data_IF_600918814706
#
_entry.id   IF_600918814706
#
_cell.length_a   1.000
_cell.length_b   1.000
_cell.length_c   1.000
_cell.angle_alpha   90.00
_cell.angle_beta   90.00
_cell.angle_gamma   90.00
#
_symmetry.space_group_name_H-M   'P 1'
#
loop_
_entity.id
_entity.type
_entity.pdbx_description
1 polymer ?
#
# COMPACT_ATOMS: atom_id res chain seq x y z
N UNK A 1 -22.86 2.27 -33.09
CA UNK A 1 -24.04 2.56 -34.14
C UNK A 1 -25.09 3.66 -32.92
N UNK A 2 -25.20 5.14 -33.53
CA UNK A 2 -25.88 5.86 -32.90
C UNK A 2 -26.34 6.75 -31.40
N UNK A 3 -25.99 7.77 -31.43
CA UNK A 3 -25.85 9.10 -31.70
C UNK A 3 -26.50 9.97 -30.58
N UNK A 4 -26.02 10.66 -30.09
CA UNK A 4 -26.17 12.48 -30.21
C UNK A 4 -27.07 12.74 -29.09
N UNK A 5 -26.85 14.38 -28.25
CA UNK A 5 -26.01 14.92 -28.18
C UNK A 5 -26.62 16.51 -27.69
N UNK A 6 -26.21 17.78 -27.12
CA UNK A 6 -26.45 18.59 -26.49
C UNK A 6 -27.24 18.84 -25.33
N UNK A 7 -26.36 18.88 -23.98
CA UNK A 7 -27.05 21.37 -24.14
C UNK A 7 -25.80 22.06 -23.77
N UNK A 8 -25.56 22.57 -24.03
CA UNK A 8 -24.96 23.68 -23.54
C UNK A 8 -25.40 25.01 -22.92
N UNK A 9 -24.47 25.30 -21.41
CA UNK A 9 -25.33 26.30 -20.90
C UNK A 9 -24.07 26.99 -20.13
N UNK A 10 -23.66 27.96 -20.96
CA UNK A 10 -23.03 29.56 -20.96
C UNK A 10 -23.52 30.25 -20.30
N UNK A 11 -22.85 30.85 -18.85
CA UNK A 11 -23.04 31.76 -18.14
C UNK A 11 -21.71 32.87 -17.89
N UNK A 12 -21.77 33.49 -18.68
CA UNK A 12 -20.70 34.52 -18.59
C UNK A 12 -20.94 35.90 -17.57
N UNK A 13 -20.53 36.05 -16.61
CA UNK A 13 -20.78 37.56 -16.12
C UNK A 13 -19.30 38.15 -15.47
N UNK A 14 -18.92 39.01 -16.17
CA UNK A 14 -18.00 40.16 -16.61
C UNK A 14 -18.20 40.71 -15.27
N UNK A 15 -17.14 40.86 -14.27
CA UNK A 15 -17.21 42.24 -13.44
C UNK A 15 -15.89 42.84 -13.45
N UNK A 16 -16.09 44.16 -13.40
CA UNK A 16 -14.50 44.95 -14.04
C UNK A 16 -14.48 45.75 -12.48
N UNK A 17 -12.81 45.87 -13.29
CA UNK A 17 -11.88 46.31 -12.34
C UNK A 17 -12.11 47.41 -11.16
N UNK A 18 -11.19 47.63 -9.87
CA UNK A 18 -10.97 48.36 -9.07
C UNK A 18 -9.57 48.44 -9.12
N UNK A 19 -8.58 49.55 -10.10
CA UNK A 19 -7.67 49.33 -9.87
C UNK A 19 -7.22 50.60 -8.50
N UNK A 20 -6.16 50.18 -7.86
CA UNK A 20 -5.31 50.77 -6.61
C UNK A 20 -3.85 50.90 -6.17
N UNK A 21 -3.17 51.58 -6.58
CA UNK A 21 -1.57 51.74 -6.87
C UNK A 21 -1.35 51.40 -5.27
N UNK A 22 -1.63 50.02 -4.87
CA UNK A 22 -0.18 49.72 -4.05
C UNK A 22 1.25 49.43 -4.62
N UNK A 23 2.11 50.35 -3.59
CA UNK A 23 3.53 50.25 -3.92
C UNK A 23 4.12 49.24 -3.31
N UNK A 24 3.69 48.03 -3.78
CA UNK A 24 4.94 46.82 -2.93
C UNK A 24 5.98 46.45 -3.67
N UNK A 25 7.02 46.40 -2.68
CA UNK A 25 8.28 46.53 -2.84
C UNK A 25 8.45 44.95 -2.96
N UNK A 26 9.02 44.88 -4.26
CA UNK A 26 9.27 43.19 -4.78
C UNK A 26 10.39 42.99 -4.30
N UNK A 27 10.14 41.76 -3.59
CA UNK A 27 11.24 40.87 -2.84
C UNK A 27 11.70 40.11 -4.18
N UNK A 28 13.06 39.94 -4.01
CA UNK A 28 13.60 39.00 -5.20
C UNK A 28 13.07 37.51 -5.11
N UNK A 29 11.82 36.79 -5.67
CA UNK A 29 11.52 35.64 -5.85
C UNK A 29 12.79 34.80 -6.49
N UNK A 30 13.04 34.01 -5.34
CA UNK A 30 14.27 33.11 -5.54
C UNK A 30 13.37 32.20 -6.73
N UNK A 31 14.20 32.06 -7.53
CA UNK A 31 14.64 31.40 -8.88
C UNK A 31 13.70 29.91 -8.67
N UNK A 32 12.37 29.25 -9.67
CA UNK A 32 12.45 27.66 -9.16
C UNK A 32 13.66 26.72 -9.79
N UNK A 33 13.65 26.03 -8.44
CA UNK A 33 14.37 25.22 -8.37
C UNK A 33 13.99 23.91 -10.14
N UNK A 34 15.03 23.71 -10.50
CA UNK A 34 15.33 22.81 -11.85
C UNK A 34 14.70 21.18 -11.17
N UNK A 35 13.72 20.91 -12.04
CA UNK A 35 13.27 19.39 -11.68
C UNK A 35 14.21 18.75 -11.57
N UNK A 36 15.12 17.83 -10.43
CA UNK A 36 16.68 17.22 -10.20
C UNK A 36 15.63 15.59 -11.53
N UNK A 37 16.96 15.02 -11.97
CA UNK A 37 16.48 13.76 -12.68
C UNK A 37 16.09 12.99 -11.02
N UNK A 38 15.45 12.13 -11.90
CA UNK A 38 14.98 10.44 -10.85
C UNK A 38 16.35 10.31 -10.25
N UNK A 39 16.85 10.30 -9.33
CA UNK A 39 17.95 9.53 -8.43
C UNK A 39 16.89 7.95 -8.03
N UNK A 40 17.93 6.66 -8.74
CA UNK A 40 17.53 5.69 -8.00
C UNK A 40 17.67 5.39 -6.59
N UNK A 41 16.87 4.98 -5.80
CA UNK A 41 16.36 4.86 -4.33
C UNK A 41 17.64 3.40 -3.99
N UNK A 42 18.55 3.87 -2.58
CA UNK A 42 19.48 2.96 -2.82
C UNK A 42 19.10 2.08 -1.36
N UNK A 43 19.25 0.91 -1.28
CA UNK A 43 19.22 0.07 0.03
C UNK A 43 18.95 0.92 1.06
N UNK A 44 19.69 1.59 1.49
CA UNK A 44 19.89 2.42 2.76
C UNK A 44 18.65 3.14 2.73
N UNK A 45 18.22 3.97 1.77
CA UNK A 45 17.02 4.94 1.52
C UNK A 45 15.59 4.09 2.25
N UNK A 46 15.86 2.73 1.08
CA UNK A 46 14.87 1.90 1.45
C UNK A 46 14.07 1.65 3.16
N UNK A 47 15.97 0.70 3.67
CA UNK A 47 15.47 0.61 4.99
C UNK A 47 14.94 1.73 5.39
N UNK A 48 15.38 3.42 5.65
CA UNK A 48 14.85 4.24 6.29
C UNK A 48 13.52 4.33 5.89
N UNK A 49 12.42 4.19 4.63
CA UNK A 49 11.06 4.05 4.51
C UNK A 49 11.10 2.70 5.23
N UNK A 50 11.45 1.78 5.38
CA UNK A 50 10.70 0.89 6.00
C UNK A 50 10.85 0.64 7.28
N UNK A 51 11.53 1.57 8.18
CA UNK A 51 11.43 2.19 9.19
C UNK A 51 10.11 3.07 9.56
N UNK A 52 9.85 4.11 8.52
CA UNK A 52 8.44 4.68 8.96
C UNK A 52 7.67 4.30 8.46
N UNK A 53 7.23 2.95 7.91
CA UNK A 53 6.59 2.41 7.18
C UNK A 53 6.07 1.67 8.84
N UNK A 54 7.01 1.07 9.19
CA UNK A 54 7.08 0.35 10.68
C UNK A 54 6.58 1.63 11.58
N UNK A 55 6.95 2.59 11.99
CA UNK A 55 6.58 3.93 12.82
C UNK A 55 5.08 4.05 12.52
N UNK A 56 4.58 4.50 11.40
CA UNK A 56 3.57 4.80 10.82
C UNK A 56 2.63 3.24 11.03
N UNK A 57 2.31 2.23 11.59
CA UNK A 57 1.71 0.77 11.59
C UNK A 57 1.17 0.93 10.23
N UNK A 58 2.19 1.27 9.09
CA UNK A 58 1.71 0.55 7.53
C UNK A 58 1.82 -0.86 7.28
N UNK A 59 2.72 -1.00 7.88
CA UNK A 59 3.06 -2.69 7.85
C UNK A 59 1.99 -3.63 8.14
N UNK A 60 1.36 -3.15 9.26
CA UNK A 60 0.03 -4.06 9.60
C UNK A 60 -0.95 -3.76 8.88
N UNK A 61 -1.11 -2.81 8.78
CA UNK A 61 -2.60 -2.38 7.29
C UNK A 61 -2.17 -3.38 6.23
N UNK A 62 -0.99 -3.26 5.36
CA UNK A 62 -0.71 -3.97 4.05
C UNK A 62 -1.01 -5.52 4.73
N UNK A 63 -0.36 -6.13 6.13
CA UNK A 63 -0.69 -7.44 6.18
C UNK A 63 -2.10 -7.47 6.59
N UNK A 64 -2.58 -6.95 7.10
CA UNK A 64 -4.01 -7.09 7.34
C UNK A 64 -4.99 -7.03 6.12
N UNK A 65 -4.97 -6.23 5.17
CA UNK A 65 -5.23 -6.47 3.71
C UNK A 65 -4.55 -7.57 2.86
N UNK A 66 -3.95 -8.22 3.17
CA UNK A 66 -3.55 -9.29 2.77
C UNK A 66 -4.23 -10.35 3.02
N UNK A 67 -4.05 -10.22 4.68
CA UNK A 67 -4.72 -11.07 5.55
C UNK A 67 -6.40 -11.67 4.71
N UNK A 68 -6.76 -10.29 4.35
CA UNK A 68 -8.66 -10.20 4.24
C UNK A 68 -8.76 -11.31 3.09
N UNK A 69 -7.66 -10.69 1.82
CA UNK A 69 -7.65 -11.53 0.55
C UNK A 69 -7.40 -12.77 0.69
N UNK A 70 -6.46 -13.11 1.26
CA UNK A 70 -6.35 -14.98 1.50
C UNK A 70 -7.38 -15.38 2.18
N UNK A 71 -7.96 -14.90 3.13
CA UNK A 71 -8.93 -15.33 4.21
C UNK A 71 -10.10 -15.88 3.10
N UNK A 72 -10.65 -14.72 2.18
CA UNK A 72 -11.93 -15.24 1.13
C UNK A 72 -11.22 -16.15 0.29
N UNK A 73 -9.89 -16.57 -0.26
CA UNK A 73 -9.25 -17.25 -1.09
C UNK A 73 -10.20 -19.21 -0.29
N UNK A 74 -9.55 -18.68 1.19
CA UNK A 74 -9.81 -19.64 1.95
C UNK A 74 -11.08 -20.27 2.05
N UNK A 75 -12.00 -19.31 2.05
CA UNK A 75 -13.03 -19.58 2.46
C UNK A 75 -14.29 -19.88 1.23
N UNK A 76 -13.33 -20.00 0.07
CA UNK A 76 -13.49 -20.47 -1.27
C UNK A 76 -13.21 -21.56 -1.40
N UNK A 77 -12.04 -22.04 -0.98
CA UNK A 77 -11.29 -23.52 -0.67
C UNK A 77 -12.56 -24.10 0.23
N UNK A 78 -12.88 -23.75 1.39
CA UNK A 78 -13.48 -24.29 2.40
C UNK A 78 -14.94 -24.91 1.48
N UNK A 79 -15.80 -23.63 1.06
CA UNK A 79 -17.02 -24.37 -0.13
C UNK A 79 -16.62 -25.30 -0.33
N UNK A 80 -15.33 -25.35 -1.59
CA UNK A 80 -15.19 -26.59 -2.27
C UNK A 80 -15.03 -27.98 -1.55
N UNK A 81 -14.45 -27.78 -0.39
CA UNK A 81 -14.12 -29.10 0.22
C UNK A 81 -15.14 -29.89 0.90
N UNK A 82 -16.64 -28.48 1.02
CA UNK A 82 -17.58 -29.80 1.51
C UNK A 82 -18.05 -30.30 1.43
N UNK A 83 -17.87 -31.05 -0.10
CA UNK A 83 -18.60 -31.74 -0.80
C UNK A 83 -17.49 -33.30 -0.77
N UNK A 84 -16.41 -32.85 -0.01
CA UNK A 84 -15.49 -34.21 -0.10
C UNK A 84 -15.52 -34.88 1.39
N UNK A 85 -15.44 -36.18 1.24
CA UNK A 85 -15.33 -36.98 2.44
C UNK A 85 -14.58 -36.35 3.80
N UNK A 86 -14.94 -36.30 5.03
CA UNK A 86 -14.83 -35.38 5.72
C UNK A 86 -13.02 -35.94 6.50
N UNK A 87 -12.48 -37.22 6.11
CA UNK A 87 -11.16 -37.52 6.46
C UNK A 87 -9.98 -36.68 5.14
N UNK A 88 -10.83 -36.55 4.09
CA UNK A 88 -10.05 -35.67 3.30
C UNK A 88 -9.85 -33.96 3.52
N UNK A 89 -11.13 -33.21 4.27
CA UNK A 89 -11.32 -31.88 4.32
C UNK A 89 -9.91 -31.42 5.16
N UNK A 90 -10.00 -31.82 6.09
CA UNK A 90 -8.87 -31.02 7.02
C UNK A 90 -7.57 -30.91 5.95
N UNK A 91 -6.84 -32.60 5.35
CA UNK A 91 -5.72 -32.56 4.91
C UNK A 91 -5.75 -31.20 3.40
N UNK A 92 -6.90 -31.28 3.02
CA UNK A 92 -7.24 -30.27 1.39
C UNK A 92 -6.46 -28.90 2.33
N UNK A 93 -7.28 -28.43 3.73
CA UNK A 93 -7.29 -27.64 4.32
C UNK A 93 -5.50 -26.83 4.60
N UNK A 94 -5.06 -28.10 5.09
CA UNK A 94 -3.42 -28.39 5.64
C UNK A 94 -2.54 -27.90 4.25
N UNK A 95 -3.17 -28.17 3.45
CA UNK A 95 -1.92 -28.10 1.90
C UNK A 95 -2.05 -26.41 1.53
N UNK A 96 -3.66 -26.21 1.37
CA UNK A 96 -4.00 -24.37 0.98
C UNK A 96 -2.59 -24.22 2.31
N UNK A 97 -2.73 -24.09 3.56
CA UNK A 97 -2.09 -23.39 4.27
C UNK A 97 -0.80 -23.11 4.10
N UNK A 98 -0.24 -24.53 3.63
CA UNK A 98 1.02 -24.41 3.84
C UNK A 98 1.51 -23.96 2.18
N UNK A 99 0.97 -24.26 1.23
CA UNK A 99 0.69 -23.70 0.49
C UNK A 99 0.53 -22.28 0.18
N UNK A 100 -0.10 -20.97 0.94
CA UNK A 100 0.02 -19.38 0.57
C UNK A 100 1.14 -19.28 1.89
N UNK A 101 1.84 -19.47 2.60
CA UNK A 101 2.70 -19.21 3.36
C UNK A 101 3.82 -18.69 2.82
N UNK A 102 4.52 -19.37 2.04
CA UNK A 102 6.07 -18.40 1.58
C UNK A 102 5.25 -17.60 0.41
N UNK A 103 4.68 -17.92 -0.48
CA UNK A 103 3.93 -17.11 -1.47
C UNK A 103 3.53 -15.69 -0.31
N UNK A 104 3.06 -15.68 0.43
CA UNK A 104 2.38 -14.87 1.02
C UNK A 104 3.38 -13.46 1.79
N UNK A 105 4.33 -14.43 2.26
CA UNK A 105 5.56 -13.62 2.84
C UNK A 105 6.44 -12.59 1.46
N UNK A 106 6.51 -13.27 0.56
CA UNK A 106 7.32 -12.41 -0.57
C UNK A 106 6.17 -11.68 -1.14
N UNK A 107 5.25 -11.99 -1.38
CA UNK A 107 3.90 -10.75 -1.37
C UNK A 107 3.96 -9.58 -0.43
N UNK A 108 3.94 -9.68 0.50
CA UNK A 108 4.16 -8.76 2.09
C UNK A 108 5.46 -7.96 1.89
N UNK A 109 6.83 -8.68 1.83
CA UNK A 109 7.96 -7.89 1.95
C UNK A 109 7.88 -7.22 0.41
N UNK A 110 7.60 -7.69 -0.88
CA UNK A 110 7.68 -7.02 -2.00
C UNK A 110 7.07 -5.50 -1.95
N UNK A 111 5.88 -5.68 -1.28
CA UNK A 111 4.74 -4.11 -1.31
C UNK A 111 5.15 -3.29 -0.61
N UNK A 112 6.10 -3.64 0.63
CA UNK A 112 6.67 -3.04 1.46
C UNK A 112 8.32 -2.08 1.64
N UNK A 113 8.57 -3.21 0.46
CA UNK A 113 9.96 -2.50 -0.43
C UNK A 113 9.55 -1.17 -1.43
N UNK A 114 8.17 -1.24 -2.04
CA UNK A 114 7.63 -0.76 -3.14
C UNK A 114 7.37 0.32 -2.27
N UNK A 115 6.76 0.58 -0.93
CA UNK A 115 6.12 1.19 -0.67
C UNK A 115 7.44 2.11 0.28
N UNK A 116 8.17 1.63 0.60
CA UNK A 116 9.42 2.32 1.41
C UNK A 116 9.92 3.14 0.12
N UNK A 117 10.11 2.56 -1.22
CA UNK A 117 10.79 3.11 -2.28
C UNK A 117 9.62 4.52 -2.38
N UNK A 118 8.70 4.06 -2.66
CA UNK A 118 8.38 5.24 -2.84
C UNK A 118 8.07 6.73 -1.89
N UNK A 119 7.97 6.37 -0.16
CA UNK A 119 8.34 7.58 0.30
C UNK A 119 9.53 7.98 0.52
N UNK A 120 10.49 6.98 -0.03
CA UNK A 120 11.99 7.56 0.28
C UNK A 120 12.23 8.56 -0.87
N UNK A 121 11.40 8.52 -2.47
CA UNK A 121 11.85 8.97 -3.44
C UNK A 121 10.77 10.59 -3.39
N UNK A 122 9.99 10.56 -1.89
CA UNK A 122 8.88 11.36 -1.82
C UNK A 122 9.48 12.69 -0.84
N UNK A 123 10.37 12.05 0.50
CA UNK A 123 11.12 12.86 1.46
C UNK A 123 11.88 12.58 1.33
N UNK A 124 12.95 13.66 1.77
CA UNK A 124 14.31 13.64 2.32
C UNK A 124 14.48 12.69 3.86
N UNK A 125 15.69 12.14 3.38
CA UNK A 125 16.21 11.38 4.93
C UNK A 125 16.12 12.04 6.18
N UNK A 126 16.31 13.40 6.31
CA UNK A 126 15.61 14.14 7.36
C UNK A 126 14.37 13.41 7.87
N UNK A 127 13.57 14.17 6.68
CA UNK A 127 12.26 14.03 6.96
C UNK A 127 11.90 12.94 7.51
N UNK A 128 11.96 11.65 6.83
CA UNK A 128 12.11 10.36 7.17
C UNK A 128 12.09 9.71 8.59
N UNK A 129 13.89 10.74 8.84
CA UNK A 129 14.16 10.40 10.32
C UNK A 129 13.29 11.10 11.34
N UNK A 130 13.17 12.70 11.13
CA UNK A 130 11.41 13.16 12.08
C UNK A 130 10.66 12.40 12.10
N UNK A 131 9.73 12.23 10.90
CA UNK A 131 8.53 11.38 11.17
C UNK A 131 8.14 10.28 12.26
N UNK A 132 9.69 9.58 11.63
CA UNK A 132 10.06 8.20 12.48
C UNK A 132 10.04 7.91 13.72
N UNK A 133 10.70 9.27 14.23
CA UNK A 133 11.13 9.91 15.33
C UNK A 133 10.01 10.19 16.32
N UNK A 134 9.09 11.01 15.41
CA UNK A 134 7.88 11.39 16.18
C UNK A 134 6.83 9.89 16.52
N UNK A 135 6.73 9.30 15.31
CA UNK A 135 5.87 8.09 15.23
C UNK A 135 6.00 6.72 16.25
N UNK A 136 7.65 7.28 16.58
CA UNK A 136 7.87 5.67 17.81
C UNK A 136 7.61 6.51 19.00
N UNK A 137 7.32 7.87 19.43
CA UNK A 137 6.46 8.47 20.79
C UNK A 137 5.20 8.08 20.72
N UNK A 138 4.90 8.10 22.43
CA UNK A 138 4.10 7.83 23.12
C UNK A 138 2.47 8.15 22.23
N UNK A 139 2.50 9.44 21.85
CA UNK A 139 1.63 10.44 21.43
C UNK A 139 1.60 10.06 19.67
N UNK A 140 2.45 9.69 18.92
CA UNK A 140 2.92 9.37 18.23
C UNK A 140 2.16 7.60 17.31
N UNK A 141 2.34 6.97 18.33
CA UNK A 141 1.98 5.99 18.42
C UNK A 141 0.52 5.51 18.49
N UNK A 142 -0.15 6.08 19.63
CA UNK A 142 -1.45 7.15 19.89
C UNK A 142 -2.39 6.93 18.80
N UNK A 143 -1.71 8.32 18.35
CA UNK A 143 -2.65 8.98 16.85
C UNK A 143 -2.34 7.70 15.62
N UNK A 144 -1.90 6.53 15.68
CA UNK A 144 -1.76 5.75 14.40
C UNK A 144 -2.21 4.46 14.84
N UNK A 145 -2.30 4.10 16.09
CA UNK A 145 -3.07 2.79 16.44
C UNK A 145 -4.30 3.15 16.88
N UNK A 146 -4.78 4.28 17.97
CA UNK A 146 -5.89 4.35 18.33
C UNK A 146 -6.28 5.76 18.30
N UNK A 147 -6.37 6.50 17.05
CA UNK A 147 -6.79 7.83 17.46
C UNK A 147 -8.10 8.43 17.52
N UNK A 148 -8.95 7.73 17.63
CA UNK A 148 -10.19 7.35 18.56
C UNK A 148 -10.04 7.32 19.71
N UNK A 149 -9.49 6.75 20.71
CA UNK A 149 -8.74 7.22 22.28
C UNK A 149 -8.23 8.14 22.64
N UNK A 150 -7.73 9.21 21.56
CA UNK A 150 -7.02 10.06 21.73
C UNK A 150 -7.86 11.63 23.08
N UNK A 151 -7.35 11.61 24.00
CA UNK A 151 -8.22 12.91 25.00
C UNK A 151 -7.91 14.64 23.63
N UNK A 152 -8.64 15.21 23.89
CA UNK A 152 -8.32 16.34 23.18
C UNK A 152 -7.45 17.50 23.59
N UNK A 153 -6.37 17.51 24.88
CA UNK A 153 -5.53 17.80 25.01
C UNK A 153 -4.45 16.95 24.26
N UNK A 154 -4.61 15.59 23.75
CA UNK A 154 -3.20 15.11 22.65
C UNK A 154 -3.42 15.19 21.33
N UNK A 155 -4.69 15.63 21.11
CA UNK A 155 -4.93 16.42 19.48
C UNK A 155 -4.67 17.57 19.48
N UNK A 156 -4.69 18.50 20.71
CA UNK A 156 -4.56 19.55 20.64
C UNK A 156 -2.35 19.56 20.32
N UNK A 157 -2.08 18.67 21.39
CA UNK A 157 -0.36 18.85 20.95
C UNK A 157 0.18 17.82 19.74
N UNK A 158 -0.74 17.01 19.41
CA UNK A 158 -0.86 16.53 17.75
C UNK A 158 -1.31 17.39 16.74
N UNK A 159 -1.83 18.69 16.93
CA UNK A 159 -1.72 19.92 15.99
C UNK A 159 -0.78 20.60 15.93
N UNK A 160 -0.70 20.98 17.34
CA UNK A 160 0.63 22.04 18.17
C UNK A 160 1.75 22.19 16.67
N UNK A 161 1.81 20.21 16.83
CA UNK A 161 3.72 19.57 16.75
C UNK A 161 3.14 19.26 15.55
N UNK A 162 1.88 19.09 14.38
CA UNK A 162 1.95 19.44 13.17
C UNK A 162 2.20 20.38 12.42
N UNK A 163 1.66 21.28 13.14
CA UNK A 163 2.29 23.26 12.57
C UNK A 163 3.58 23.32 12.68
N UNK A 164 4.43 22.83 13.44
CA UNK A 164 5.90 23.06 13.76
C UNK A 164 6.48 22.21 12.79
N UNK A 165 6.19 21.34 12.48
CA UNK A 165 6.84 20.44 11.31
C UNK A 165 6.14 19.69 10.53
N UNK A 166 6.66 20.90 8.78
CA UNK A 166 5.57 20.81 8.39
C UNK A 166 5.86 19.31 7.18
N UNK A 167 6.86 18.27 7.50
CA UNK A 167 6.72 17.49 6.93
C UNK A 167 5.62 16.53 7.30
N UNK A 168 4.66 16.58 8.35
CA UNK A 168 3.38 16.27 8.89
C UNK A 168 2.47 16.14 8.03
N UNK A 169 2.36 17.54 7.28
CA UNK A 169 1.32 17.81 6.41
C UNK A 169 2.06 17.35 4.77
N UNK A 170 2.65 17.24 4.72
CA UNK A 170 3.24 16.59 3.51
C UNK A 170 3.41 15.24 4.06
N UNK A 171 3.68 14.14 4.72
CA UNK A 171 2.95 12.94 4.58
C UNK A 171 1.85 12.45 4.58
N UNK A 172 0.68 13.52 5.04
CA UNK A 172 -0.74 13.51 4.65
C UNK A 172 -0.67 13.44 3.15
N UNK A 173 -0.59 14.36 2.38
CA UNK A 173 -0.18 14.55 0.76
C UNK A 173 0.10 13.06 0.51
N UNK A 174 1.25 12.32 0.68
CA UNK A 174 1.34 11.31 0.12
C UNK A 174 0.09 9.81 0.16
N UNK A 175 -0.49 10.37 1.38
CA UNK A 175 -2.18 8.89 1.43
C UNK A 175 -2.24 8.50 -0.17
N UNK A 176 -2.90 9.16 -0.73
CA UNK A 176 -3.23 8.83 -1.99
C UNK A 176 -1.96 7.91 -2.97
N UNK A 177 -1.07 8.27 -3.60
CA UNK A 177 0.17 7.96 -3.79
C UNK A 177 0.51 6.80 -2.88
N UNK A 178 0.43 5.88 -1.48
CA UNK A 178 0.65 5.04 -1.16
C UNK A 178 -0.20 4.04 -1.45
N UNK A 179 -1.79 4.29 -1.84
CA UNK A 179 -3.23 3.22 -2.21
C UNK A 179 -2.52 3.04 -3.63
N UNK A 180 -1.98 3.80 -4.67
CA UNK A 180 -1.42 3.59 -5.89
C UNK A 180 -0.30 2.63 -5.75
N UNK A 181 0.49 2.70 -5.23
CA UNK A 181 1.75 2.19 -5.19
C UNK A 181 1.39 0.92 -4.51
N UNK A 182 0.61 0.71 -3.69
CA UNK A 182 0.46 -0.60 -3.15
C UNK A 182 -0.39 -1.42 -4.13
N UNK A 183 -1.68 -0.78 -4.60
CA UNK A 183 -2.48 -1.50 -5.77
C UNK A 183 -1.85 -1.57 -7.11
N UNK A 184 -0.46 -1.00 -7.25
CA UNK A 184 0.26 -1.42 -8.86
C UNK A 184 1.43 -2.40 -8.04
N UNK A 185 1.89 -2.61 -7.20
CA UNK A 185 2.68 -3.70 -6.40
C UNK A 185 1.71 -4.91 -6.37
N UNK A 186 0.19 -5.14 -5.39
CA UNK A 186 -0.47 -5.85 -6.03
C UNK A 186 -0.80 -6.45 -7.24
N UNK A 187 -1.24 -5.74 -8.20
CA UNK A 187 -1.43 -6.08 -9.64
C UNK A 187 -0.05 -6.57 -10.04
N UNK A 188 1.10 -6.24 -10.04
CA UNK A 188 2.23 -6.70 -10.77
C UNK A 188 2.06 -8.09 -10.23
N UNK A 189 2.46 -8.46 -9.08
CA UNK A 189 2.91 -9.42 -7.62
C UNK A 189 2.03 -10.17 -7.74
N UNK A 190 0.52 -10.59 -8.26
CA UNK A 190 -0.26 -10.94 -8.42
C UNK A 190 -0.11 -12.11 -9.28
N UNK A 191 0.29 -11.98 -10.03
CA UNK A 191 0.39 -13.41 -11.22
C UNK A 191 1.78 -14.47 -10.59
N UNK A 192 2.31 -13.82 -10.14
CA UNK A 192 3.66 -14.35 -9.92
C UNK A 192 3.39 -15.21 -7.80
N UNK A 193 2.00 -14.74 -7.19
CA UNK A 193 1.93 -15.05 -6.60
C UNK A 193 1.10 -16.02 -6.38
N UNK A 194 -0.02 -16.32 -7.56
CA UNK A 194 -1.15 -17.28 -7.88
C UNK A 194 0.03 -18.33 -8.34
N UNK A 195 1.01 -18.15 -9.50
CA UNK A 195 1.48 -19.21 -9.95
C UNK A 195 2.74 -20.10 -9.04
N UNK A 196 2.95 -19.49 -7.55
CA UNK A 196 3.72 -19.67 -6.57
C UNK A 196 2.64 -21.16 -5.83
N UNK A 197 1.49 -20.01 -5.43
CA UNK A 197 0.25 -20.51 -4.72
C UNK A 197 0.14 -21.88 -5.58
N UNK A 198 -1.02 -22.09 -6.30
CA UNK A 198 -1.15 -23.29 -7.16
C UNK A 198 0.01 -23.76 -7.80
N UNK A 199 1.28 -23.76 -8.17
CA UNK A 199 2.29 -24.94 -7.76
C UNK A 199 2.29 -25.87 -6.26
N UNK A 200 2.51 -24.94 -5.20
CA UNK A 200 2.00 -25.64 -4.33
C UNK A 200 1.38 -26.39 -3.74
N UNK A 201 0.23 -25.74 -3.95
CA UNK A 201 -1.02 -26.43 -4.05
C UNK A 201 -1.24 -27.40 -4.42
N UNK A 202 -1.27 -27.52 -5.72
CA UNK A 202 -0.85 -28.73 -6.48
C UNK A 202 0.29 -30.04 -5.87
N UNK A 203 1.51 -29.74 -5.64
CA UNK A 203 1.90 -30.65 -5.14
C UNK A 203 1.67 -31.32 -3.70
N UNK A 204 1.26 -30.22 -2.59
CA UNK A 204 0.39 -30.86 -1.71
C UNK A 204 -0.69 -31.25 -2.10
N UNK A 205 -1.88 -31.69 -2.50
CA UNK A 205 -2.93 -32.17 -3.27
C UNK A 205 -2.12 -33.47 -3.47
N UNK A 206 -1.24 -33.58 -4.20
CA UNK A 206 -0.85 -34.71 -4.74
C UNK A 206 0.08 -35.19 -3.82
N UNK A 207 0.77 -35.36 -3.01
CA UNK A 207 1.04 -35.80 -1.79
C UNK A 207 -0.23 -36.47 -0.88
N UNK A 208 -1.04 -36.01 -0.91
CA UNK A 208 -2.19 -36.46 -0.55
C UNK A 208 -3.72 -37.41 -1.24
N UNK A 209 -2.73 -37.95 -2.44
CA UNK A 209 -3.72 -38.28 -3.46
C UNK A 209 -4.94 -37.89 -4.40
N UNK A 210 -4.97 -36.69 -4.02
CA UNK A 210 -5.98 -35.29 -5.24
C UNK A 210 -5.59 -35.07 -6.04
N UNK A 211 -6.04 -34.74 -7.19
CA UNK A 211 -5.75 -34.59 -8.56
C UNK A 211 -6.98 -33.11 -8.19
N UNK A 212 -6.74 -32.01 -9.14
CA UNK A 212 -7.25 -30.79 -9.09
C UNK A 212 -7.51 -30.39 -10.53
N UNK A 213 -8.39 -29.93 -11.45
CA UNK A 213 -8.27 -29.87 -12.75
C UNK A 213 -7.63 -28.77 -12.85
N UNK A 214 -7.33 -27.32 -12.29
CA UNK A 214 -6.95 -26.09 -12.25
C UNK A 214 -5.13 -26.55 -12.24
N UNK A 215 -4.91 -27.65 -11.69
CA UNK A 215 -3.31 -28.08 -11.62
C UNK A 215 -2.83 -28.14 -13.03
N UNK A 216 -1.56 -27.54 -13.35
CA UNK A 216 -0.70 -27.84 -13.98
C UNK A 216 -0.16 -29.50 -14.38
N UNK A 217 -0.60 -29.73 -15.69
CA UNK A 217 -0.15 -31.24 -15.69
C UNK A 217 1.38 -31.40 -15.78
N UNK A 218 1.73 -32.63 -14.86
CA UNK A 218 3.01 -32.95 -14.72
C UNK A 218 3.83 -32.39 -16.38
N UNK A 219 5.16 -32.49 -16.50
CA UNK A 219 5.63 -32.17 -18.18
C UNK A 219 5.86 -33.22 -17.93
N UNK A 220 5.86 -34.28 -19.29
CA UNK A 220 5.75 -35.28 -19.30
C UNK A 220 7.36 -35.75 -19.81
N UNK A 221 7.83 -36.25 -19.13
CA UNK A 221 9.43 -36.47 -18.84
C UNK A 221 9.96 -37.00 -20.29
N UNK A 222 10.53 -36.37 -21.08
CA UNK A 222 10.89 -36.60 -22.19
C UNK A 222 12.03 -37.22 -21.70
N UNK A 223 11.80 -38.81 -22.55
CA UNK A 223 12.99 -40.33 -22.32
C UNK A 223 13.82 -39.61 -22.78
#
# INVERSE_FOLDING_TARGET
MNTFTRILGAASVAAAALAGPSGVQAQPAAAPASPAKPVAVTPEQIAQGRRLLRAMNLEAGVTRTLDMLIGQTREQTISQVKDLPVEKQRPVMDAFASAVEAPRTRLTQGVLDDLAAYYATQLSTAEINDLSTFYETPLGQKAVLTPDAMTPQENEQLGAYALEHPQFMRVLQLAPGTMETTRTSLQRRGPVFRAAFTRSYCANLGKIGMTNTSCPKPAAKKK
#
